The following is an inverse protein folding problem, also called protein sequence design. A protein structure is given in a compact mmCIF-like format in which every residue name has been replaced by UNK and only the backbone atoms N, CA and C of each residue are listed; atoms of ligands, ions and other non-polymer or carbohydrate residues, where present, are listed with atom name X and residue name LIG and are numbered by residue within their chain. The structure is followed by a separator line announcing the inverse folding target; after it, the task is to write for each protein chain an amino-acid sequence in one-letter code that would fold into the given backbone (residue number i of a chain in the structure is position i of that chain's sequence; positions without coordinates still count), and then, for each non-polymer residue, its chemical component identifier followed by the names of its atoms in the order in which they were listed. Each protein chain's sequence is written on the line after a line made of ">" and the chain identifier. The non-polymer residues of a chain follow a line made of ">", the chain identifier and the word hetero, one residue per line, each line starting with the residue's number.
data_IF_376985442136
#
_entry.id   IF_376985442136
#
_cell.length_a   1.000
_cell.length_b   1.000
_cell.length_c   1.000
_cell.angle_alpha   90.00
_cell.angle_beta   90.00
_cell.angle_gamma   90.00
#
_symmetry.space_group_name_H-M   'P 1'
#
loop_
_entity.id
_entity.type
_entity.pdbx_description
1 polymer ?
#
# COMPACT_ATOMS: atom_id res chain seq x y z
N UNK A 1 -16.32 -10.22 7.18
CA UNK A 1 -15.04 -9.36 7.21
C UNK A 1 -15.19 -8.14 7.93
N UNK A 2 -14.88 -8.06 8.63
CA UNK A 2 -15.04 -6.94 9.95
C UNK A 2 -14.64 -5.74 9.58
N UNK A 3 -13.73 -5.71 8.77
CA UNK A 3 -14.02 -4.01 8.12
C UNK A 3 -14.69 -3.87 7.52
N UNK A 4 -15.32 -4.82 6.84
CA UNK A 4 -16.80 -4.21 6.08
C UNK A 4 -17.52 -3.71 6.34
N UNK A 5 -18.13 -4.34 7.73
CA UNK A 5 -18.86 -4.82 8.59
C UNK A 5 -18.91 -3.46 9.27
N UNK A 6 -17.75 -2.97 10.10
CA UNK A 6 -17.11 -1.65 10.42
C UNK A 6 -17.45 -0.48 9.77
N UNK A 7 -17.21 -0.14 8.59
CA UNK A 7 -17.86 0.59 7.27
C UNK A 7 -19.07 0.66 7.14
N UNK A 8 -19.68 -0.54 6.94
CA UNK A 8 -20.98 -0.21 6.76
C UNK A 8 -22.06 -0.11 7.80
N UNK A 9 -21.24 0.26 9.02
CA UNK A 9 -22.17 0.13 10.53
C UNK A 9 -21.83 1.96 10.63
N UNK A 10 -20.78 2.96 9.86
CA UNK A 10 -21.00 4.18 9.74
C UNK A 10 -21.86 4.88 9.15
N UNK A 11 -22.63 5.93 9.04
CA UNK A 11 -23.14 6.87 8.42
C UNK A 11 -22.66 7.03 6.94
N UNK A 12 -23.44 7.45 6.29
CA UNK A 12 -23.67 7.81 4.97
C UNK A 12 -22.57 8.90 4.79
N UNK A 13 -22.37 9.83 5.19
CA UNK A 13 -21.51 10.93 4.93
C UNK A 13 -19.86 10.12 5.84
N UNK A 14 -20.16 9.67 6.59
CA UNK A 14 -18.59 8.85 7.02
C UNK A 14 -18.00 8.18 6.30
N UNK A 15 -18.87 7.10 5.82
CA UNK A 15 -18.26 6.20 4.67
C UNK A 15 -17.68 7.13 3.81
N UNK A 16 -18.78 8.69 2.97
CA UNK A 16 -17.84 9.30 1.80
C UNK A 16 -17.10 9.72 2.55
N UNK A 17 -16.58 10.56 3.28
CA UNK A 17 -15.17 10.80 4.24
C UNK A 17 -13.94 10.06 4.43
N UNK A 18 -14.29 9.02 4.57
CA UNK A 18 -13.47 8.11 4.75
C UNK A 18 -12.78 7.33 3.37
N UNK A 19 -13.63 7.66 2.23
CA UNK A 19 -12.87 6.98 0.80
C UNK A 19 -12.34 7.79 0.36
N UNK A 20 -12.82 9.15 1.12
CA UNK A 20 -12.20 9.92 0.21
C UNK A 20 -11.02 10.49 0.90
N UNK A 21 -10.52 10.09 2.46
CA UNK A 21 -9.25 10.38 3.03
C UNK A 21 -8.32 9.34 2.04
N UNK A 22 -9.02 8.14 2.01
CA UNK A 22 -8.48 6.78 1.61
C UNK A 22 -7.62 7.37 0.02
N UNK A 23 -8.58 7.79 -0.91
CA UNK A 23 -8.24 8.63 -1.98
C UNK A 23 -7.38 9.42 -2.04
N UNK A 24 -7.15 10.56 -0.74
CA UNK A 24 -6.47 11.48 -0.75
C UNK A 24 -4.97 11.55 -0.80
N UNK A 25 -4.76 10.01 0.63
CA UNK A 25 -3.47 9.52 0.79
C UNK A 25 -2.95 8.73 -0.47
N UNK A 26 -3.64 7.65 -1.27
CA UNK A 26 -3.22 7.40 -2.48
C UNK A 26 -2.46 8.12 -3.43
N UNK A 27 -3.15 9.06 -3.72
CA UNK A 27 -2.45 10.67 -4.75
C UNK A 27 -1.64 10.98 -3.90
N UNK A 28 -1.53 11.57 -2.78
CA UNK A 28 -0.65 12.46 -2.58
C UNK A 28 0.89 11.33 -1.95
N UNK A 29 0.46 10.29 -1.86
CA UNK A 29 1.64 9.56 -1.52
C UNK A 29 2.21 8.86 -3.09
N UNK A 30 1.53 8.48 -4.01
CA UNK A 30 1.84 8.47 -5.69
C UNK A 30 2.47 10.02 -6.10
N UNK A 31 2.25 10.82 -5.73
CA UNK A 31 2.93 12.09 -6.14
C UNK A 31 4.26 12.12 -5.12
N UNK A 32 4.12 11.95 -4.43
CA UNK A 32 5.64 12.22 -3.49
C UNK A 32 6.83 10.99 -3.74
N UNK A 33 6.12 10.28 -3.98
CA UNK A 33 6.99 9.09 -4.76
C UNK A 33 7.38 9.37 -6.33
N UNK A 34 7.30 10.33 -7.13
CA UNK A 34 8.15 11.00 -7.91
C UNK A 34 8.87 11.69 -7.81
N UNK A 35 8.95 12.36 -6.09
CA UNK A 35 9.83 13.09 -6.01
C UNK A 35 10.97 13.35 -5.01
N UNK A 36 10.91 11.46 -4.19
CA UNK A 36 11.77 11.58 -3.51
C UNK A 36 11.96 9.79 -3.51
N UNK A 37 13.31 9.76 -3.16
CA UNK A 37 13.88 8.39 -3.47
C UNK A 37 12.75 7.66 -2.04
N UNK A 38 12.52 6.56 -2.13
CA UNK A 38 12.11 5.68 -0.82
C UNK A 38 12.51 5.48 0.19
N UNK A 39 12.42 5.46 0.93
CA UNK A 39 13.16 4.88 2.55
C UNK A 39 12.37 4.54 3.17
N UNK A 40 11.21 5.04 3.48
CA UNK A 40 10.07 4.30 4.03
C UNK A 40 9.14 3.52 4.19
N UNK A 41 9.68 2.18 4.80
CA UNK A 41 8.97 0.64 4.50
C UNK A 41 7.70 1.17 5.20
N UNK A 42 7.28 1.52 5.91
CA UNK A 42 5.98 1.44 6.41
C UNK A 42 5.09 2.38 5.59
N UNK A 43 5.37 3.41 5.09
CA UNK A 43 4.42 3.77 4.10
C UNK A 43 4.35 3.43 2.63
N UNK A 44 5.09 2.48 2.71
CA UNK A 44 4.86 1.64 0.91
C UNK A 44 3.68 0.78 2.15
N UNK A 45 3.96 -0.09 3.05
CA UNK A 45 3.08 -0.95 3.46
C UNK A 45 1.72 -0.74 3.75
N UNK A 46 1.78 0.85 4.04
CA UNK A 46 0.54 1.44 4.40
C UNK A 46 -0.17 1.71 2.52
N UNK A 47 0.69 2.13 1.85
CA UNK A 47 0.23 2.57 0.59
C UNK A 47 -0.45 1.54 -0.51
N UNK A 48 0.18 -0.14 -0.07
CA UNK A 48 -0.49 -1.12 -0.47
C UNK A 48 -1.52 -1.42 0.12
N UNK A 49 -1.58 -1.05 1.55
CA UNK A 49 -2.38 -1.93 2.29
C UNK A 49 -4.14 -0.93 2.25
N UNK A 50 -3.81 0.00 1.81
CA UNK A 50 -4.59 1.11 1.35
C UNK A 50 -5.50 1.14 -0.04
N UNK A 51 -4.65 1.12 -0.94
CA UNK A 51 -5.30 0.46 -2.40
C UNK A 51 -5.74 -1.00 -1.99
N UNK A 52 -5.62 -1.76 -1.38
CA UNK A 52 -6.61 -2.73 -1.41
C UNK A 52 -7.93 -2.75 -1.00
N UNK A 53 -7.15 -1.94 0.68
CA UNK A 53 -8.53 -1.62 1.16
C UNK A 53 -10.39 -0.56 0.44
N UNK A 54 -9.62 0.05 0.10
CA UNK A 54 -10.22 0.70 -1.29
C UNK A 54 -10.77 0.01 -1.98
N UNK A 55 -10.08 -0.95 -3.16
CA UNK A 55 -10.85 -2.06 -3.44
C UNK A 55 -12.07 -2.76 -2.78
N UNK A 56 -11.91 -3.37 -1.59
CA UNK A 56 -12.61 -4.26 -1.12
C UNK A 56 -13.93 -3.40 0.15
N UNK A 57 -14.09 -2.21 -0.23
CA UNK A 57 -15.16 -1.46 0.44
C UNK A 57 -15.95 -1.82 -0.58
N UNK A 58 -17.31 -2.21 0.23
CA UNK A 58 -18.86 -1.74 -1.26
C UNK A 58 -18.78 -0.63 -1.95
N UNK A 59 -18.98 -0.90 -2.67
CA UNK A 59 -19.30 0.37 -4.17
C UNK A 59 -20.46 0.91 -4.09
N UNK A 60 -20.95 2.24 -3.63
CA UNK A 60 -21.95 3.16 -4.11
C UNK A 60 -21.97 3.35 -5.91
N UNK A 61 -22.95 2.78 -6.77
CA UNK A 61 -22.61 2.76 -8.18
C UNK A 61 -22.63 3.88 -8.45
N UNK A 62 -22.63 4.94 -8.04
CA UNK A 62 -22.42 6.85 -8.24
C UNK A 62 -20.83 7.58 -8.06
N UNK A 63 -19.86 6.54 -7.51
CA UNK A 63 -18.98 7.11 -7.22
C UNK A 63 -17.46 6.81 -7.68
N UNK A 64 -17.20 6.44 -8.53
CA UNK A 64 -16.13 5.49 -9.18
C UNK A 64 -15.50 6.16 -10.19
N UNK A 65 -15.08 7.45 -9.77
CA UNK A 65 -13.56 7.73 -10.87
C UNK A 65 -12.48 6.73 -10.38
N UNK A 66 -12.43 5.78 -11.62
CA UNK A 66 -11.65 4.67 -11.73
C UNK A 66 -10.09 4.84 -12.00
N UNK A 67 -9.93 6.16 -12.61
CA UNK A 67 -8.76 6.97 -12.93
C UNK A 67 -7.84 6.70 -11.71
N UNK A 68 -8.03 7.49 -10.66
CA UNK A 68 -6.85 7.12 -9.49
C UNK A 68 -6.36 5.56 -9.04
N UNK A 69 -6.95 4.56 -9.43
CA UNK A 69 -6.33 3.35 -9.32
C UNK A 69 -5.67 2.96 -10.51
N UNK A 70 -6.00 3.57 -11.79
CA UNK A 70 -4.82 3.21 -13.04
C UNK A 70 -4.19 3.77 -12.70
N UNK A 71 -3.99 5.27 -12.26
CA UNK A 71 -2.54 6.07 -12.82
C UNK A 71 -1.65 5.55 -12.06
N UNK A 72 -1.61 4.94 -10.50
CA UNK A 72 -0.78 4.58 -10.16
C UNK A 72 0.10 2.99 -10.69
N UNK A 73 0.13 2.88 -11.87
CA UNK A 73 1.06 2.10 -12.39
C UNK A 73 2.83 2.39 -11.90
N UNK A 74 3.20 1.18 -11.26
CA UNK A 74 4.37 -0.01 -11.17
C UNK A 74 5.62 1.17 -10.78
N UNK A 75 6.11 2.08 -10.10
CA UNK A 75 7.42 2.38 -10.06
C UNK A 75 7.84 2.47 -8.80
N UNK A 76 6.54 1.91 -7.31
CA UNK A 76 7.07 1.47 -6.29
C UNK A 76 7.44 0.20 -6.09
N UNK A 77 7.12 -0.78 -7.08
CA UNK A 77 7.74 -2.18 -6.82
C UNK A 77 8.69 -2.77 -7.24
N UNK A 78 9.28 -1.90 -7.34
CA UNK A 78 11.11 -2.28 -7.69
C UNK A 78 11.68 -2.55 -6.00
N UNK A 79 11.26 -3.83 -6.24
CA UNK A 79 12.13 -4.87 -4.97
C UNK A 79 13.83 -4.72 -5.41
N UNK A 80 14.64 -3.58 -5.26
CA UNK A 80 16.37 -3.78 -5.12
C UNK A 80 16.30 -4.28 -3.78
N UNK A 81 16.93 -5.36 -4.35
CA UNK A 81 17.65 -6.00 -3.45
C UNK A 81 19.21 -5.76 -2.38
N UNK A 82 18.87 -4.96 -1.60
CA UNK A 82 19.69 -3.90 -0.82
C UNK A 82 21.03 -5.39 -0.62
N UNK A 83 20.81 -6.03 -0.25
CA UNK A 83 21.70 -6.92 0.13
C UNK A 83 21.72 -8.25 0.28
N UNK A 84 22.47 -8.85 -0.71
CA UNK A 84 22.94 -10.39 -0.52
C UNK A 84 24.14 -10.75 0.28
N UNK A 85 23.99 -10.60 1.47
CA UNK A 85 25.17 -11.39 2.39
C UNK A 85 25.31 -12.65 2.21
N UNK A 86 26.61 -13.39 1.25
CA UNK A 86 27.18 -14.76 1.25
C UNK A 86 27.01 -14.78 2.85
N UNK A 87 26.29 -15.87 3.26
CA UNK A 87 26.33 -16.65 4.29
C UNK A 87 27.24 -17.69 3.88
N UNK A 88 28.55 -17.42 4.15
CA UNK A 88 29.15 -18.34 3.94
C UNK A 88 29.41 -19.30 5.23
N UNK A 89 28.66 -20.33 5.54
CA UNK A 89 29.09 -21.44 6.47
C UNK A 89 30.23 -21.66 6.74
N UNK A 90 31.46 -21.22 7.72
CA UNK A 90 32.91 -21.80 7.66
C UNK A 90 32.27 -22.80 8.05
N UNK A 91 32.84 -23.85 7.32
CA UNK A 91 33.38 -25.43 7.55
C UNK A 91 34.04 -25.09 9.26
N UNK A 92 33.90 -25.82 10.11
CA UNK A 92 34.74 -25.44 11.61
C UNK A 92 35.78 -27.05 10.76
N UNK A 93 36.81 -26.53 10.64
CA UNK A 93 37.68 -27.49 10.65
C UNK A 93 37.65 -28.36 11.72
N UNK A 94 37.66 -30.08 11.52
CA UNK A 94 37.70 -30.80 12.60
C UNK A 94 39.19 -31.47 12.19
N UNK A 95 40.07 -30.37 13.18
CA UNK A 95 41.61 -30.74 13.20
C UNK A 95 41.16 -32.28 14.40
N UNK A 96 41.62 -33.34 13.65
CA UNK A 96 41.83 -34.53 14.76
C UNK A 96 41.22 -35.46 14.58
#
# INVERSE_FOLDING_TARGET
>A
DEVVTRFNDLEIEDQEKFRKLLRDYLRTYAFLSQIISFSDIDLEKLYAFVKYLLRKLPVRRESLPLEILRQVDLDSYRIELINQSEIRLKESEKSL
#
